data_IF_998900254564
#
_entry.id   IF_998900254564
#
_cell.length_a   1.000
_cell.length_b   1.000
_cell.length_c   1.000
_cell.angle_alpha   90.00
_cell.angle_beta   90.00
_cell.angle_gamma   90.00
#
_symmetry.space_group_name_H-M   'P 1'
#
loop_
_entity.id
_entity.type
_entity.pdbx_description
1 polymer ?
#
# COMPACT_ATOMS: atom_id res chain seq x y z
N UNK A 1 -11.29 -6.34 -15.84
CA UNK A 1 -11.02 -7.23 -14.32
C UNK A 1 -11.98 -8.50 -14.80
N UNK A 2 -12.98 -8.39 -15.86
CA UNK A 2 -14.15 -9.94 -15.57
C UNK A 2 -13.18 -10.78 -16.26
N UNK A 3 -12.07 -10.66 -16.90
CA UNK A 3 -11.41 -11.70 -17.60
C UNK A 3 -10.04 -12.39 -16.84
N UNK A 4 -9.48 -11.12 -15.97
CA UNK A 4 -8.41 -11.62 -14.53
C UNK A 4 -8.97 -12.62 -13.77
N UNK A 5 -10.46 -12.31 -13.19
CA UNK A 5 -10.98 -12.36 -12.38
C UNK A 5 -11.22 -14.00 -12.32
N UNK A 6 -11.78 -14.32 -13.89
CA UNK A 6 -12.18 -15.38 -14.47
C UNK A 6 -11.25 -16.33 -14.28
N UNK A 7 -9.76 -16.06 -13.95
CA UNK A 7 -8.64 -17.28 -13.98
C UNK A 7 -7.52 -16.87 -13.19
N UNK A 8 -7.95 -15.91 -12.46
CA UNK A 8 -6.94 -15.66 -10.70
C UNK A 8 -7.48 -15.12 -10.11
N UNK A 9 -7.12 -15.46 -9.00
CA UNK A 9 -7.22 -14.77 -7.61
C UNK A 9 -6.98 -13.47 -8.01
N UNK A 10 -7.91 -12.37 -7.63
CA UNK A 10 -8.01 -11.07 -7.97
C UNK A 10 -8.21 -10.53 -6.78
N UNK A 11 -7.81 -9.70 -5.90
CA UNK A 11 -8.16 -8.45 -5.26
C UNK A 11 -7.92 -6.83 -5.58
N UNK A 12 -8.98 -6.55 -5.81
CA UNK A 12 -9.55 -5.08 -6.07
C UNK A 12 -9.15 -3.91 -5.07
N UNK A 13 -8.53 -3.00 -5.21
CA UNK A 13 -8.16 -1.86 -4.48
C UNK A 13 -8.17 -0.79 -5.13
N UNK A 14 -9.09 0.05 -4.55
CA UNK A 14 -8.97 1.87 -4.56
C UNK A 14 -8.01 2.46 -4.37
N UNK A 15 -7.10 2.39 -4.40
CA UNK A 15 -5.58 2.91 -3.78
C UNK A 15 -5.68 4.32 -4.13
N UNK A 16 -6.36 4.89 -5.14
CA UNK A 16 -6.45 6.30 -5.02
C UNK A 16 -7.54 6.85 -3.95
N UNK A 17 -8.95 6.25 -3.64
CA UNK A 17 -9.50 6.91 -2.93
C UNK A 17 -8.79 6.90 -1.58
N UNK A 18 -8.58 5.57 -1.22
CA UNK A 18 -7.65 5.34 0.38
C UNK A 18 -6.58 6.46 0.25
N UNK A 19 -5.62 6.89 -0.74
CA UNK A 19 -4.60 8.59 -1.11
C UNK A 19 -5.24 9.19 -0.41
N UNK A 20 -6.72 9.40 -1.59
CA UNK A 20 -7.48 11.03 -1.00
C UNK A 20 -7.92 10.96 0.04
N UNK A 21 -8.24 9.79 0.91
CA UNK A 21 -8.88 9.87 2.31
C UNK A 21 -8.00 10.24 3.40
N UNK A 22 -6.79 9.56 2.72
CA UNK A 22 -5.12 10.00 4.10
C UNK A 22 -4.98 11.55 3.45
N UNK A 23 -5.16 12.01 2.31
CA UNK A 23 -4.98 13.70 2.28
C UNK A 23 -4.08 14.06 1.21
N UNK A 24 -3.24 12.63 0.37
CA UNK A 24 -2.24 12.69 -0.36
C UNK A 24 -2.33 11.96 -1.48
N UNK A 25 -3.19 11.94 -2.18
CA UNK A 25 -3.23 11.01 -3.46
C UNK A 25 -1.95 10.64 -4.07
N UNK A 26 -0.75 11.12 -3.63
CA UNK A 26 1.00 10.50 -4.29
C UNK A 26 1.60 9.43 -3.20
N UNK A 27 0.42 8.92 -2.15
CA UNK A 27 1.01 8.04 -1.64
C UNK A 27 0.01 6.40 -1.73
N UNK A 28 -1.05 6.37 -3.07
CA UNK A 28 -1.49 5.40 -3.63
C UNK A 28 -0.77 4.20 -3.65
N UNK A 29 0.87 4.31 -4.06
CA UNK A 29 1.57 3.66 -4.64
C UNK A 29 1.94 2.59 -3.54
N UNK A 30 2.03 3.15 -2.11
CA UNK A 30 2.43 2.91 -0.62
C UNK A 30 1.20 2.28 -0.51
N UNK A 31 0.13 2.49 -0.42
CA UNK A 31 -1.10 1.57 0.00
C UNK A 31 -0.84 0.63 -0.91
N UNK A 32 -0.72 0.45 -2.21
CA UNK A 32 -0.51 -1.25 -3.12
C UNK A 32 0.61 -1.67 -2.55
N UNK A 33 1.54 -1.30 -1.62
CA UNK A 33 2.49 -1.91 -1.55
C UNK A 33 2.56 -2.45 -0.56
N UNK A 34 1.26 -1.67 0.38
CA UNK A 34 0.75 -2.54 1.93
C UNK A 34 0.50 -3.88 1.75
N UNK A 35 -0.95 -3.64 0.56
CA UNK A 35 -1.58 -4.74 0.18
C UNK A 35 -1.06 -5.93 -0.28
N UNK A 36 -0.05 -5.51 -1.37
CA UNK A 36 1.23 -6.46 -2.01
C UNK A 36 1.80 -7.26 -0.47
N UNK A 37 2.40 -6.71 0.20
CA UNK A 37 3.04 -6.97 1.58
C UNK A 37 2.06 -8.25 2.44
N UNK A 38 0.72 -7.60 2.11
CA UNK A 38 -0.31 -8.47 3.16
C UNK A 38 -1.04 -9.79 2.54
N UNK A 39 -1.30 -9.92 0.60
CA UNK A 39 -1.39 -10.86 -0.45
C UNK A 39 -0.14 -11.52 -0.15
N UNK A 40 0.87 -11.31 0.00
CA UNK A 40 2.00 -12.26 -0.23
C UNK A 40 2.89 -12.48 1.31
N UNK A 41 2.67 -12.32 2.36
CA UNK A 41 2.65 -12.60 3.47
C UNK A 41 4.09 -12.69 3.80
N UNK A 42 4.63 -11.43 3.10
CA UNK A 42 5.64 -10.53 3.52
C UNK A 42 6.06 -9.77 4.70
N UNK A 43 5.67 -10.38 6.00
CA UNK A 43 5.54 -10.10 7.50
C UNK A 43 6.51 -10.03 7.70
N UNK A 44 8.12 -10.74 7.63
CA UNK A 44 9.16 -10.79 7.98
C UNK A 44 10.41 -9.79 7.90
N UNK A 45 10.03 -9.01 7.05
CA UNK A 45 10.59 -7.98 6.40
C UNK A 45 10.22 -6.61 7.43
N UNK A 46 11.54 -5.95 7.82
CA UNK A 46 11.15 -4.35 8.25
C UNK A 46 10.62 -3.28 7.42
N UNK A 47 9.51 -3.74 6.61
CA UNK A 47 8.67 -2.61 5.79
C UNK A 47 9.07 -0.83 6.16
N UNK A 48 8.96 -0.65 7.63
CA UNK A 48 8.60 0.46 8.49
C UNK A 48 10.40 1.42 7.77
N UNK A 49 11.32 0.48 8.26
CA UNK A 49 12.99 0.80 8.27
C UNK A 49 13.04 1.15 7.07
N UNK A 50 13.00 0.38 6.12
CA UNK A 50 13.06 0.43 4.65
C UNK A 50 12.60 1.82 4.43
N UNK A 51 11.35 1.93 4.34
CA UNK A 51 10.60 3.08 3.86
C UNK A 51 10.95 4.75 4.68
N UNK A 52 11.79 4.46 5.68
CA UNK A 52 12.47 5.21 6.27
C UNK A 52 13.67 5.82 5.41
N UNK A 53 14.57 4.80 5.23
CA UNK A 53 15.60 5.05 4.19
C UNK A 53 15.45 6.08 2.57
N UNK A 54 13.93 5.31 2.50
CA UNK A 54 13.59 5.97 0.89
C UNK A 54 13.15 6.96 0.42
N UNK A 55 11.75 6.93 1.66
CA UNK A 55 11.10 8.18 1.67
C UNK A 55 11.30 9.69 2.59
N UNK A 56 11.88 10.87 1.60
CA UNK A 56 12.00 11.97 2.50
C UNK A 56 11.13 12.26 3.35
N UNK A 57 12.18 12.61 5.35
CA UNK A 57 11.16 12.81 6.28
C UNK A 57 10.03 13.36 6.24
N UNK A 58 9.75 14.54 5.52
CA UNK A 58 8.45 15.34 5.58
C UNK A 58 7.54 14.77 5.08
N UNK A 59 7.58 13.61 4.04
CA UNK A 59 6.94 12.48 3.78
C UNK A 59 6.48 11.36 4.29
N UNK A 60 7.13 11.22 5.15
CA UNK A 60 7.39 9.99 5.83
C UNK A 60 6.18 9.38 6.64
N UNK A 61 5.36 10.30 7.39
CA UNK A 61 4.38 9.59 8.21
C UNK A 61 3.50 9.46 7.55
N UNK A 62 3.21 10.45 6.37
CA UNK A 62 1.59 10.11 5.72
C UNK A 62 2.19 8.93 4.41
N UNK A 63 3.30 8.62 4.31
CA UNK A 63 3.16 7.17 3.63
C UNK A 63 3.40 5.97 4.78
N UNK A 64 3.61 5.88 5.64
CA UNK A 64 3.93 4.79 6.76
C UNK A 64 2.36 4.92 7.32
N UNK A 65 1.54 6.04 7.18
CA UNK A 65 -0.05 5.24 7.37
C UNK A 65 -0.43 5.08 6.02
N UNK A 66 0.09 5.29 4.94
CA UNK A 66 -0.45 4.67 3.48
C UNK A 66 -0.38 2.92 3.54
N UNK A 67 0.66 3.03 3.94
CA UNK A 67 1.65 1.18 4.31
C UNK A 67 0.50 0.51 5.24
N UNK A 68 0.45 0.93 5.86
CA UNK A 68 -0.57 0.40 7.17
C UNK A 68 -1.94 0.57 6.62
N UNK A 69 -2.75 1.08 6.43
CA UNK A 69 -3.63 1.19 5.25
C UNK A 69 -3.90 -0.44 4.24
N UNK A 70 -2.74 0.06 3.61
CA UNK A 70 -3.03 -1.16 2.40
C UNK A 70 -2.80 -2.47 3.21
N UNK A 71 -1.74 -2.53 4.13
CA UNK A 71 -2.04 -3.68 4.89
C UNK A 71 -3.13 -4.17 5.62
N UNK A 72 -3.99 -3.27 5.59
CA UNK A 72 -5.56 -4.19 6.42
C UNK A 72 -6.55 -4.07 5.12
N UNK A 73 -6.12 -4.08 3.65
CA UNK A 73 -7.31 -4.33 2.67
C UNK A 73 -6.91 -5.72 2.08
#
# INVERSE_FOLDING_TARGET
>A
MEALAKNFKTIEIDAAKTAMELGNIKTQNIVLLGALVKAFELNEIDWIEILKEIIPEKMLEINIKAFEKGMRL
#
